data_IF_898265038208
#
_entry.id   IF_898265038208
#
_cell.length_a   1.000
_cell.length_b   1.000
_cell.length_c   1.000
_cell.angle_alpha   90.00
_cell.angle_beta   90.00
_cell.angle_gamma   90.00
#
_symmetry.space_group_name_H-M   'P 1'
#
loop_
_entity.id
_entity.type
_entity.pdbx_description
1 polymer ?
#
# COMPACT_ATOMS: atom_id res chain seq x y z
N UNK A 1 -48.93 -35.39 30.47
CA UNK A 1 -49.75 -35.64 28.52
C UNK A 1 -48.39 -36.34 28.26
N UNK A 2 -48.53 -36.87 27.43
CA UNK A 2 -46.82 -37.08 26.75
C UNK A 2 -47.21 -36.36 25.14
N UNK A 3 -46.60 -35.52 25.46
CA UNK A 3 -46.54 -34.48 23.89
C UNK A 3 -46.34 -35.67 22.87
N UNK A 4 -47.54 -34.95 22.02
CA UNK A 4 -47.68 -35.71 20.59
C UNK A 4 -46.23 -35.23 19.49
N UNK A 5 -45.96 -36.40 19.10
CA UNK A 5 -44.60 -37.02 18.18
C UNK A 5 -44.36 -36.18 17.26
N UNK A 6 -44.97 -35.03 16.18
CA UNK A 6 -45.31 -34.40 16.16
C UNK A 6 -44.70 -33.18 16.57
N UNK A 7 -44.91 -32.55 18.17
CA UNK A 7 -44.46 -31.54 18.17
C UNK A 7 -43.52 -31.57 18.98
N UNK A 8 -42.82 -32.69 19.11
CA UNK A 8 -41.55 -33.30 19.71
C UNK A 8 -40.48 -33.23 18.84
N UNK A 9 -40.91 -33.49 17.53
CA UNK A 9 -39.89 -33.21 16.36
C UNK A 9 -39.75 -31.59 16.02
N UNK A 10 -41.17 -30.95 15.46
CA UNK A 10 -40.72 -29.83 15.78
C UNK A 10 -39.80 -29.12 16.48
N UNK A 11 -40.04 -29.24 17.93
CA UNK A 11 -39.54 -28.52 19.12
C UNK A 11 -37.86 -29.23 19.07
N UNK A 12 -37.16 -30.51 18.83
CA UNK A 12 -36.06 -30.27 18.59
C UNK A 12 -35.65 -29.87 17.08
N UNK A 13 -36.40 -29.71 16.46
CA UNK A 13 -35.89 -28.95 14.58
C UNK A 13 -36.02 -27.78 15.51
N UNK A 14 -36.51 -27.03 15.94
CA UNK A 14 -36.52 -25.48 16.38
C UNK A 14 -35.07 -25.08 16.96
N UNK A 15 -35.11 -26.30 18.28
CA UNK A 15 -33.91 -26.38 19.02
C UNK A 15 -32.45 -26.51 18.06
N UNK A 16 -32.22 -27.14 17.17
CA UNK A 16 -31.00 -27.33 15.92
C UNK A 16 -31.00 -26.37 14.93
N UNK A 17 -32.14 -25.73 15.03
CA UNK A 17 -32.14 -24.23 14.06
C UNK A 17 -31.37 -22.97 14.94
N UNK A 18 -31.83 -23.38 15.69
CA UNK A 18 -31.63 -21.64 17.00
C UNK A 18 -29.80 -22.36 17.36
N UNK A 19 -29.03 -23.46 17.24
CA UNK A 19 -28.10 -23.98 18.00
C UNK A 19 -27.48 -23.92 16.93
N UNK A 20 -27.61 -23.43 15.75
CA UNK A 20 -26.73 -23.17 14.18
C UNK A 20 -26.98 -21.88 13.83
N UNK A 21 -27.41 -20.80 14.34
CA UNK A 21 -27.79 -19.79 13.98
C UNK A 21 -26.87 -18.52 14.07
N UNK A 22 -26.79 -17.43 13.62
CA UNK A 22 -26.18 -16.22 13.83
C UNK A 22 -26.27 -16.20 14.80
N UNK A 23 -24.99 -15.60 15.50
CA UNK A 23 -25.16 -14.96 16.72
C UNK A 23 -25.27 -16.34 17.65
N UNK A 24 -25.58 -17.24 17.58
CA UNK A 24 -25.23 -18.73 18.29
C UNK A 24 -23.51 -19.08 18.47
N UNK A 25 -23.59 -19.44 19.91
CA UNK A 25 -22.02 -20.57 19.61
C UNK A 25 -21.99 -21.67 18.73
N UNK A 26 -20.71 -21.84 18.23
CA UNK A 26 -21.14 -22.72 16.97
C UNK A 26 -20.86 -24.35 18.11
N UNK A 27 -21.89 -24.94 17.17
CA UNK A 27 -21.90 -26.63 17.47
C UNK A 27 -20.42 -27.44 17.77
N UNK A 28 -19.88 -27.92 18.72
CA UNK A 28 -18.88 -28.69 18.51
C UNK A 28 -18.81 -29.78 17.53
N UNK A 29 -17.36 -30.27 16.92
CA UNK A 29 -17.16 -31.21 16.56
C UNK A 29 -15.75 -31.75 16.53
N UNK A 30 -15.46 -33.16 16.72
CA UNK A 30 -14.01 -33.45 16.78
C UNK A 30 -13.93 -34.70 15.60
N UNK A 31 -13.46 -33.87 14.54
CA UNK A 31 -13.08 -34.60 13.13
C UNK A 31 -11.55 -35.33 12.86
N UNK A 32 -11.40 -36.18 11.95
CA UNK A 32 -10.28 -36.46 11.42
C UNK A 32 -9.44 -35.63 10.61
N UNK A 33 -8.07 -35.19 10.48
CA UNK A 33 -7.40 -34.84 9.17
C UNK A 33 -7.19 -35.61 8.54
N UNK A 34 -6.18 -35.59 7.34
CA UNK A 34 -5.64 -35.93 6.59
C UNK A 34 -4.22 -37.13 7.14
N UNK A 35 -3.98 -37.21 8.19
CA UNK A 35 -2.96 -37.49 8.78
C UNK A 35 -3.58 -38.50 9.71
N UNK A 36 -4.96 -38.34 10.42
CA UNK A 36 -5.86 -39.10 11.26
C UNK A 36 -6.20 -38.54 12.84
N UNK A 37 -5.36 -37.49 12.36
CA UNK A 37 -5.26 -36.71 13.81
C UNK A 37 -6.64 -36.36 14.33
N UNK A 38 -7.30 -36.61 15.25
CA UNK A 38 -8.44 -35.71 15.91
C UNK A 38 -8.24 -34.37 16.36
N UNK A 39 -9.13 -33.54 15.83
CA UNK A 39 -9.00 -32.07 15.48
C UNK A 39 -10.38 -31.64 16.03
N UNK A 40 -10.60 -30.55 17.57
CA UNK A 40 -11.86 -29.99 17.94
C UNK A 40 -11.75 -28.63 17.27
N UNK A 41 -12.85 -28.70 16.93
CA UNK A 41 -13.41 -26.89 16.90
C UNK A 41 -12.96 -25.61 17.71
N UNK A 42 -12.94 -26.25 18.98
CA UNK A 42 -12.79 -25.57 20.34
C UNK A 42 -11.34 -25.14 20.03
N UNK A 43 -10.32 -25.88 19.71
CA UNK A 43 -8.86 -25.69 19.72
C UNK A 43 -8.21 -24.80 18.87
N UNK A 44 -9.40 -23.79 18.02
CA UNK A 44 -8.99 -22.51 17.40
C UNK A 44 -9.46 -21.31 18.09
N UNK A 45 -9.80 -21.28 19.31
CA UNK A 45 -10.43 -20.50 19.82
C UNK A 45 -9.26 -19.40 19.95
N UNK A 46 -9.71 -18.02 20.02
CA UNK A 46 -9.13 -16.69 19.71
C UNK A 46 -8.50 -16.43 18.57
N UNK A 47 -9.18 -17.27 17.42
CA UNK A 47 -8.93 -16.89 16.44
C UNK A 47 -10.62 -17.24 15.46
N UNK A 48 -10.50 -16.48 14.60
CA UNK A 48 -11.74 -16.36 13.29
C UNK A 48 -11.31 -17.92 12.53
N UNK A 49 -12.63 -18.36 12.37
CA UNK A 49 -12.51 -19.98 11.78
C UNK A 49 -13.63 -19.64 10.59
N UNK A 50 -13.31 -19.52 9.98
CA UNK A 50 -13.86 -20.30 8.26
C UNK A 50 -14.10 -21.57 7.84
N UNK A 51 -15.40 -22.14 7.99
CA UNK A 51 -15.88 -23.67 7.70
C UNK A 51 -16.41 -23.99 6.56
N UNK A 52 -15.66 -24.52 5.37
CA UNK A 52 -16.65 -24.99 4.42
C UNK A 52 -16.75 -26.69 4.31
N UNK A 53 -18.28 -26.64 4.14
CA UNK A 53 -18.42 -27.86 3.78
C UNK A 53 -18.69 -27.97 2.75
N UNK A 54 -17.92 -29.14 2.21
CA UNK A 54 -17.90 -29.68 0.88
C UNK A 54 -18.08 -31.16 0.53
N UNK A 55 -17.81 -31.85 -0.56
CA UNK A 55 -17.36 -32.82 -1.13
C UNK A 55 -16.80 -33.35 -2.93
N UNK A 56 -15.74 -33.93 -2.46
CA UNK A 56 -15.25 -34.15 -3.85
C UNK A 56 -16.40 -34.28 -5.00
N UNK A 57 -17.55 -35.05 -4.57
CA UNK A 57 -18.43 -34.71 -6.12
C UNK A 57 -19.46 -33.90 -6.05
N UNK A 58 -19.46 -33.42 -5.27
CA UNK A 58 -19.93 -31.39 -5.12
C UNK A 58 -19.38 -30.38 -6.54
N UNK A 59 -19.56 -30.67 -7.19
CA UNK A 59 -18.83 -29.22 -8.43
C UNK A 59 -19.31 -28.26 -7.94
N UNK A 60 -20.39 -28.00 -7.54
CA UNK A 60 -20.39 -26.15 -7.08
C UNK A 60 -19.46 -25.77 -6.17
N UNK A 61 -19.35 -27.22 -5.03
CA UNK A 61 -18.26 -26.94 -3.85
C UNK A 61 -16.45 -26.54 -4.51
N UNK A 62 -16.75 -27.54 -5.69
CA UNK A 62 -15.30 -27.37 -6.63
C UNK A 62 -15.11 -25.91 -7.02
N UNK A 63 -15.68 -25.33 -7.25
CA UNK A 63 -15.66 -23.78 -8.16
C UNK A 63 -15.61 -22.97 -7.00
N UNK A 64 -16.43 -23.50 -6.25
CA UNK A 64 -15.47 -22.63 -4.61
C UNK A 64 -14.39 -22.65 -4.36
N UNK A 65 -13.64 -23.01 -4.21
CA UNK A 65 -12.33 -24.15 -3.46
C UNK A 65 -11.43 -22.68 -4.18
N UNK A 66 -11.26 -22.31 -4.83
CA UNK A 66 -10.71 -20.78 -5.65
C UNK A 66 -11.10 -19.59 -4.92
N UNK A 67 -12.34 -19.47 -4.49
CA UNK A 67 -12.40 -17.87 -3.69
C UNK A 67 -11.70 -18.19 -2.03
N UNK A 68 -11.95 -19.29 -1.68
CA UNK A 68 -11.41 -19.96 -0.40
C UNK A 68 -10.04 -19.73 -0.35
N UNK A 69 -9.25 -20.20 -1.40
CA UNK A 69 -7.94 -20.24 -1.12
C UNK A 69 -7.42 -18.73 -1.52
N UNK A 70 -8.13 -18.07 -2.24
CA UNK A 70 -7.72 -16.67 -2.25
C UNK A 70 -8.14 -15.54 -0.58
N UNK A 71 -8.68 -15.82 -0.56
CA UNK A 71 -9.14 -15.95 1.66
C UNK A 71 -8.10 -16.52 2.56
N UNK A 72 -7.78 -17.36 2.09
CA UNK A 72 -6.96 -18.36 3.08
C UNK A 72 -5.48 -16.96 2.61
N UNK A 73 -4.73 -17.09 1.66
CA UNK A 73 -3.69 -16.92 1.50
C UNK A 73 -3.44 -15.14 1.84
N UNK A 74 -4.67 -14.40 1.74
CA UNK A 74 -4.82 -13.19 2.06
C UNK A 74 -4.85 -12.91 3.84
N UNK A 75 -5.60 -13.81 4.38
CA UNK A 75 -5.97 -13.64 6.05
C UNK A 75 -5.36 -14.46 6.91
N UNK A 76 -4.93 -15.96 6.09
CA UNK A 76 -4.32 -16.83 7.62
C UNK A 76 -3.43 -16.02 8.25
N UNK A 77 -2.13 -15.19 7.98
CA UNK A 77 -1.29 -14.67 8.93
C UNK A 77 -1.84 -13.53 9.64
N UNK A 78 -3.06 -13.01 9.19
CA UNK A 78 -4.04 -12.02 10.59
C UNK A 78 -5.19 -12.74 10.78
N UNK A 79 -5.09 -13.87 11.55
CA UNK A 79 -5.80 -14.72 12.74
C UNK A 79 -7.14 -15.52 12.14
N UNK A 80 -7.17 -15.74 10.63
CA UNK A 80 -7.93 -16.55 9.99
C UNK A 80 -7.66 -18.14 10.26
N UNK A 81 -8.45 -18.91 10.40
CA UNK A 81 -8.03 -20.39 10.03
C UNK A 81 -9.44 -20.99 8.96
N UNK A 82 -8.51 -21.67 8.24
CA UNK A 82 -9.76 -21.86 7.48
C UNK A 82 -9.68 -23.82 7.39
N UNK A 83 -10.97 -24.30 7.32
CA UNK A 83 -10.83 -25.85 7.42
C UNK A 83 -11.91 -25.92 7.00
N UNK A 84 -11.62 -27.22 6.12
CA UNK A 84 -12.60 -27.94 4.87
C UNK A 84 -12.86 -29.12 5.83
N UNK A 85 -14.47 -29.33 5.58
CA UNK A 85 -14.85 -30.23 6.33
C UNK A 85 -16.00 -31.40 5.20
N UNK A 86 -15.16 -32.02 4.91
CA UNK A 86 -15.67 -32.91 3.65
C UNK A 86 -16.88 -33.72 4.28
N UNK A 87 -17.81 -33.88 3.48
CA UNK A 87 -19.43 -34.73 4.17
C UNK A 87 -19.19 -35.88 3.24
N UNK A 88 -17.97 -36.42 2.49
CA UNK A 88 -17.62 -37.71 1.48
C UNK A 88 -18.12 -39.19 2.67
N UNK A 89 -18.48 -40.01 2.03
CA UNK A 89 -18.67 -41.33 2.54
C UNK A 89 -17.35 -42.42 1.89
N UNK A 90 -16.55 -41.81 1.01
CA UNK A 90 -15.58 -42.21 0.64
C UNK A 90 -14.30 -41.47 1.23
N UNK A 91 -13.61 -41.76 2.28
CA UNK A 91 -12.30 -40.98 2.44
C UNK A 91 -10.70 -41.32 1.34
N UNK A 92 -10.98 -42.45 0.53
CA UNK A 92 -10.36 -42.12 -0.57
C UNK A 92 -10.34 -41.01 -1.75
N UNK A 93 -11.58 -40.83 -1.94
CA UNK A 93 -12.49 -40.08 -3.20
C UNK A 93 -12.23 -38.56 -2.52
N UNK A 94 -12.44 -38.25 -1.02
CA UNK A 94 -11.90 -37.46 -0.27
C UNK A 94 -10.25 -36.82 -0.81
N UNK A 95 -9.34 -38.09 -0.17
CA UNK A 95 -8.17 -37.80 -0.52
C UNK A 95 -7.84 -37.25 -1.95
N UNK A 96 -8.03 -38.18 -2.76
CA UNK A 96 -7.65 -37.82 -4.13
C UNK A 96 -8.35 -36.19 -4.50
N UNK A 97 -9.22 -35.67 -3.86
CA UNK A 97 -9.68 -34.58 -4.35
C UNK A 97 -9.46 -33.45 -3.96
N UNK A 98 -8.31 -33.30 -2.76
CA UNK A 98 -7.55 -32.15 -1.70
C UNK A 98 -6.13 -32.21 -2.60
N UNK A 99 -6.08 -33.75 -3.11
CA UNK A 99 -4.86 -33.57 -4.00
C UNK A 99 -4.67 -33.06 -5.20
N UNK A 100 -5.93 -33.25 -5.89
CA UNK A 100 -6.31 -32.56 -7.06
C UNK A 100 -6.36 -31.38 -7.06
N UNK A 101 -7.36 -30.91 -6.27
CA UNK A 101 -7.82 -29.34 -5.81
C UNK A 101 -6.15 -28.45 -5.43
N UNK A 102 -5.18 -29.29 -4.74
CA UNK A 102 -3.91 -28.64 -4.07
C UNK A 102 -4.27 -27.62 -2.97
N UNK A 103 -5.73 -28.17 -2.37
CA UNK A 103 -6.03 -27.41 -1.23
C UNK A 103 -4.89 -27.49 0.12
N UNK A 104 -4.11 -26.01 0.59
CA UNK A 104 -3.39 -25.92 1.82
C UNK A 104 -3.95 -25.85 3.06
N UNK A 105 -5.03 -25.29 3.28
CA UNK A 105 -5.71 -25.38 4.15
C UNK A 105 -6.31 -26.64 4.87
N UNK A 106 -6.86 -26.64 6.48
CA UNK A 106 -6.54 -28.07 7.12
C UNK A 106 -7.87 -28.49 6.50
N UNK A 107 -8.25 -30.05 6.58
CA UNK A 107 -9.03 -30.22 5.66
C UNK A 107 -9.36 -31.29 7.14
N UNK A 108 -10.40 -31.65 7.23
CA UNK A 108 -11.20 -32.72 7.90
C UNK A 108 -11.90 -33.49 7.47
N UNK A 109 -12.53 -34.87 7.80
CA UNK A 109 -13.21 -36.07 7.58
C UNK A 109 -14.61 -36.07 8.29
N UNK A 110 -16.14 -35.95 7.96
CA UNK A 110 -16.91 -35.95 8.45
C UNK A 110 -17.51 -37.36 7.76
N UNK A 111 -17.26 -38.42 7.47
CA UNK A 111 -17.75 -39.76 6.80
C UNK A 111 -18.91 -39.74 7.52
N UNK A 112 -18.97 -39.78 9.19
CA UNK A 112 -20.42 -40.21 9.89
C UNK A 112 -21.20 -38.86 9.45
N UNK A 113 -21.57 -37.88 8.65
CA UNK A 113 -22.28 -36.91 8.74
C UNK A 113 -22.43 -36.01 9.88
N UNK A 114 -21.95 -35.99 11.00
CA UNK A 114 -22.12 -35.64 12.40
C UNK A 114 -22.60 -34.50 11.79
N UNK A 115 -21.75 -32.98 11.12
CA UNK A 115 -21.85 -32.08 11.21
C UNK A 115 -23.02 -31.53 10.46
N UNK A 116 -23.87 -32.76 9.56
CA UNK A 116 -24.65 -31.89 8.86
C UNK A 116 -26.20 -31.69 9.57
N UNK A 117 -26.12 -32.33 10.73
CA UNK A 117 -27.05 -32.42 11.42
C UNK A 117 -27.01 -31.21 12.45
N UNK A 118 -25.73 -31.02 13.38
CA UNK A 118 -25.69 -30.36 14.11
C UNK A 118 -25.51 -28.74 13.43
N UNK A 119 -25.21 -28.20 12.26
CA UNK A 119 -25.13 -26.99 11.33
C UNK A 119 -26.45 -26.79 10.97
N UNK A 120 -27.21 -27.87 10.79
CA UNK A 120 -28.21 -27.64 10.41
C UNK A 120 -28.36 -27.11 8.84
N UNK A 121 -27.39 -27.88 7.97
CA UNK A 121 -27.41 -26.98 6.48
C UNK A 121 -28.43 -28.32 5.16
N UNK A 122 -29.10 -28.05 4.66
CA UNK A 122 -29.89 -28.43 3.36
C UNK A 122 -28.77 -28.93 1.94
N UNK A 123 -27.75 -28.13 1.42
CA UNK A 123 -26.50 -28.48 0.71
C UNK A 123 -25.33 -27.76 0.84
N UNK A 124 -24.78 -28.41 -0.02
CA UNK A 124 -23.34 -27.65 -0.20
C UNK A 124 -23.18 -27.40 -1.54
N UNK A 125 -21.91 -26.56 -1.44
CA UNK A 125 -21.21 -25.59 -0.84
C UNK A 125 -22.26 -25.24 0.51
N UNK A 126 -21.49 -25.19 1.94
CA UNK A 126 -21.90 -24.28 3.12
C UNK A 126 -20.77 -23.93 3.53
N UNK A 127 -20.87 -22.48 3.72
CA UNK A 127 -19.54 -21.65 4.19
C UNK A 127 -19.82 -20.77 5.36
N UNK A 128 -19.60 -20.88 6.53
CA UNK A 128 -19.73 -20.37 7.72
C UNK A 128 -18.56 -19.94 8.53
N UNK A 129 -18.90 -18.31 8.71
CA UNK A 129 -17.86 -18.00 10.23
C UNK A 129 -18.20 -17.78 11.08
N UNK A 130 -16.79 -18.10 11.98
CA UNK A 130 -16.76 -18.12 13.18
C UNK A 130 -15.81 -17.16 13.84
N UNK A 131 -16.41 -16.30 15.14
CA UNK A 131 -15.88 -15.37 16.02
C UNK A 131 -14.39 -16.18 16.59
N UNK A 132 -13.58 -15.90 17.07
CA UNK A 132 -12.32 -15.89 18.22
C UNK A 132 -13.57 -16.30 19.21
N UNK A 133 -14.25 -15.49 19.97
CA UNK A 133 -15.16 -16.31 20.93
C UNK A 133 -16.12 -17.58 20.83
N UNK A 134 -15.98 -17.93 19.32
CA UNK A 134 -16.79 -19.41 18.82
C UNK A 134 -18.16 -18.78 18.41
N UNK A 135 -18.69 -17.45 18.54
CA UNK A 135 -19.97 -17.21 17.57
C UNK A 135 -20.23 -17.65 16.62
N UNK A 136 -20.66 -17.58 15.37
CA UNK A 136 -21.31 -18.00 14.65
C UNK A 136 -21.75 -16.48 13.90
N UNK A 137 -21.03 -16.12 13.21
CA UNK A 137 -21.20 -14.73 12.62
C UNK A 137 -21.86 -14.46 11.26
N UNK A 138 -21.32 -15.59 10.13
CA UNK A 138 -21.89 -15.46 8.74
C UNK A 138 -22.13 -17.18 8.37
N UNK A 139 -23.25 -17.28 7.59
CA UNK A 139 -23.70 -18.43 7.26
C UNK A 139 -23.79 -18.53 5.92
N UNK A 140 -23.72 -19.42 5.03
CA UNK A 140 -23.69 -19.67 3.59
C UNK A 140 -22.83 -18.85 2.34
N UNK A 141 -21.79 -18.06 2.99
CA UNK A 141 -21.34 -17.42 2.30
C UNK A 141 -20.71 -17.83 0.70
N UNK A 142 -20.96 -16.80 0.20
CA UNK A 142 -20.47 -17.71 -1.37
C UNK A 142 -19.45 -16.32 -2.05
N UNK A 143 -18.70 -16.87 -3.60
CA UNK A 143 -18.45 -15.80 -4.49
C UNK A 143 -17.76 -14.34 -3.60
N UNK A 144 -17.96 -13.23 -3.94
CA UNK A 144 -17.17 -12.40 -3.71
C UNK A 144 -17.40 -11.52 -2.40
N UNK A 145 -18.91 -12.08 -1.76
CA UNK A 145 -19.54 -11.90 -0.26
C UNK A 145 -18.74 -12.69 0.83
N UNK A 146 -18.05 -13.78 0.57
CA UNK A 146 -17.11 -14.40 1.69
C UNK A 146 -15.93 -13.66 1.68
N UNK A 147 -15.28 -13.39 0.87
CA UNK A 147 -14.04 -12.42 1.17
C UNK A 147 -14.69 -10.94 1.80
N UNK A 148 -15.68 -10.06 1.49
CA UNK A 148 -16.01 -9.20 1.58
C UNK A 148 -16.28 -9.24 3.27
N UNK A 149 -17.08 -10.22 3.70
CA UNK A 149 -17.28 -10.82 5.04
C UNK A 149 -16.44 -11.01 6.05
N UNK A 150 -15.53 -11.79 5.29
CA UNK A 150 -14.03 -11.77 5.74
C UNK A 150 -13.45 -10.74 6.42
N UNK A 151 -13.26 -10.17 5.67
CA UNK A 151 -12.57 -8.62 5.56
C UNK A 151 -13.04 -7.97 6.29
N UNK A 152 -14.42 -7.86 6.58
CA UNK A 152 -15.26 -6.80 7.36
C UNK A 152 -14.98 -7.04 8.58
N UNK A 153 -14.99 -8.47 9.71
CA UNK A 153 -14.84 -8.91 10.48
C UNK A 153 -13.24 -9.09 10.97
N UNK A 154 -12.39 -9.15 9.93
CA UNK A 154 -10.85 -9.51 10.69
C UNK A 154 -10.18 -8.00 10.53
N UNK A 155 -10.56 -6.65 9.39
CA UNK A 155 -9.79 -5.84 9.70
C UNK A 155 -10.90 -4.46 9.88
N UNK A 156 -12.16 -4.60 9.48
CA UNK A 156 -12.79 -3.46 9.99
C UNK A 156 -12.59 -2.77 11.00
N UNK A 157 -12.50 -3.10 12.16
CA UNK A 157 -12.12 -2.53 13.44
C UNK A 157 -10.57 -2.01 13.16
N UNK A 158 -9.57 -2.21 11.96
CA UNK A 158 -7.94 -1.79 11.96
C UNK A 158 -8.88 -0.27 10.91
N UNK A 159 -9.47 -0.84 9.89
CA UNK A 159 -10.05 0.47 8.78
C UNK A 159 -10.58 1.45 9.56
N UNK A 160 -11.41 1.36 10.03
CA UNK A 160 -12.33 2.58 10.44
C UNK A 160 -11.27 3.83 11.16
N UNK A 161 -10.73 3.44 12.21
CA UNK A 161 -9.64 4.59 12.87
C UNK A 161 -9.00 4.79 11.93
N UNK A 162 -7.90 4.10 11.23
CA UNK A 162 -6.49 4.43 9.84
C UNK A 162 -7.65 5.79 8.89
N UNK A 163 -8.59 5.29 8.35
CA UNK A 163 -9.41 5.85 7.77
C UNK A 163 -9.73 7.16 8.41
N UNK A 164 -10.22 7.55 9.31
CA UNK A 164 -10.66 8.66 10.63
C UNK A 164 -9.26 9.72 10.47
N UNK A 165 -8.20 8.24 11.36
CA UNK A 165 -6.82 9.57 10.57
C UNK A 165 -6.11 10.48 9.84
N UNK A 166 -6.73 9.60 8.71
CA UNK A 166 -6.37 9.61 7.62
C UNK A 166 -6.94 11.25 7.21
N UNK A 167 -8.08 11.02 7.33
CA UNK A 167 -8.85 12.20 6.92
C UNK A 167 -8.87 13.33 7.98
N UNK A 168 -8.50 13.44 9.13
CA UNK A 168 -7.59 14.65 10.11
C UNK A 168 -6.64 14.72 9.59
N UNK A 169 -5.51 14.20 9.47
CA UNK A 169 -4.60 14.47 8.77
C UNK A 169 -4.40 14.89 7.51
N UNK A 170 -5.46 14.55 6.91
CA UNK A 170 -5.84 15.40 5.48
C UNK A 170 -6.06 16.84 6.09
N UNK A 171 -7.30 17.05 6.39
CA UNK A 171 -7.57 18.60 7.14
C UNK A 171 -6.85 19.22 7.38
N UNK A 172 -5.91 19.04 8.03
CA UNK A 172 -4.73 20.07 8.79
C UNK A 172 -3.52 20.20 8.17
N UNK A 173 -2.93 18.91 6.98
CA UNK A 173 -2.14 19.77 5.94
C UNK A 173 -3.05 20.36 4.86
N UNK A 174 -4.32 20.36 4.48
CA UNK A 174 -5.20 21.14 3.44
C UNK A 174 -5.10 22.77 4.13
N UNK A 175 -5.31 22.69 5.43
CA UNK A 175 -5.44 23.81 5.59
C UNK A 175 -4.02 24.86 6.06
N UNK A 176 -3.11 24.01 6.44
CA UNK A 176 -1.28 24.09 6.32
C UNK A 176 -1.17 24.78 4.81
N UNK A 177 -1.32 24.10 3.81
CA UNK A 177 -1.82 24.88 2.44
C UNK A 177 -2.43 25.45 2.27
N UNK A 178 -3.53 26.32 2.45
CA UNK A 178 -4.25 27.10 2.23
C UNK A 178 -3.43 28.61 2.31
N UNK A 179 -3.38 28.02 4.20
CA UNK A 179 -2.08 29.38 4.46
C UNK A 179 -0.96 29.97 3.89
N UNK A 180 -0.51 28.74 3.64
CA UNK A 180 0.83 28.94 2.76
C UNK A 180 0.56 29.73 1.62
N UNK A 181 -0.16 29.30 0.71
CA UNK A 181 -0.81 29.91 -0.67
C UNK A 181 -1.01 31.44 -0.24
N UNK A 182 -1.64 31.82 0.82
CA UNK A 182 -1.80 33.73 1.19
C UNK A 182 -0.13 34.22 1.59
N UNK A 183 0.54 33.77 1.73
CA UNK A 183 1.45 34.40 1.76
C UNK A 183 2.54 35.08 0.44
N UNK A 184 2.36 36.58 0.60
CA UNK A 184 2.89 37.06 -0.52
C UNK A 184 4.57 37.10 -0.38
N UNK A 185 4.97 37.16 0.65
CA UNK A 185 6.28 37.63 0.57
C UNK A 185 7.38 36.49 0.45
N UNK A 186 8.03 36.08 -0.11
CA UNK A 186 8.82 35.14 -0.57
C UNK A 186 9.40 34.34 0.64
N UNK A 187 10.38 35.03 1.35
CA UNK A 187 11.18 34.30 2.15
C UNK A 187 10.42 34.18 3.20
N UNK A 188 8.78 34.36 4.28
CA UNK A 188 8.30 34.14 4.85
C UNK A 188 7.17 32.68 4.17
N UNK A 189 7.19 32.81 3.25
CA UNK A 189 6.95 31.40 1.96
C UNK A 189 7.54 30.49 1.98
N UNK A 190 8.77 30.53 2.00
CA UNK A 190 10.13 29.80 2.04
C UNK A 190 9.90 29.50 3.95
N UNK A 191 9.71 29.85 4.42
CA UNK A 191 10.06 29.26 5.74
C UNK A 191 8.49 28.69 6.25
N UNK A 192 7.56 28.94 5.87
CA UNK A 192 6.27 27.89 5.55
C UNK A 192 5.94 26.92 4.65
N UNK A 193 6.99 26.98 3.86
CA UNK A 193 7.47 25.47 3.49
C UNK A 193 7.84 24.47 4.51
N UNK A 194 8.79 24.87 5.50
CA UNK A 194 9.51 23.86 6.19
C UNK A 194 8.13 22.84 6.71
N UNK A 195 7.32 24.05 7.17
CA UNK A 195 5.95 23.21 7.79
C UNK A 195 5.31 22.21 6.93
N UNK A 196 5.07 22.87 5.81
CA UNK A 196 4.25 21.95 4.95
C UNK A 196 4.85 20.75 4.59
N UNK A 197 6.56 20.67 4.60
CA UNK A 197 7.08 19.62 4.39
C UNK A 197 6.74 18.46 5.76
N UNK A 198 7.06 19.18 6.77
CA UNK A 198 7.03 18.38 7.94
C UNK A 198 5.24 17.21 7.87
N UNK A 199 4.28 18.54 7.95
CA UNK A 199 2.95 17.70 7.63
C UNK A 199 2.97 16.88 6.41
N UNK A 200 3.48 17.15 5.25
CA UNK A 200 3.50 16.13 3.86
C UNK A 200 4.14 15.02 4.46
N UNK A 201 5.23 14.99 5.08
CA UNK A 201 6.03 14.03 5.40
C UNK A 201 5.18 13.21 7.13
N UNK A 202 4.34 13.84 7.74
CA UNK A 202 3.27 12.87 8.20
C UNK A 202 2.77 12.46 8.01
N UNK A 203 2.13 12.55 6.96
CA UNK A 203 0.61 12.41 5.91
C UNK A 203 1.16 11.25 5.43
N UNK A 204 2.12 11.03 4.51
CA UNK A 204 2.81 9.97 4.12
C UNK A 204 3.27 8.76 4.88
N UNK A 205 3.92 8.92 6.28
CA UNK A 205 4.08 7.67 6.98
C UNK A 205 3.09 7.40 7.72
N UNK A 206 2.01 8.30 8.09
CA UNK A 206 0.79 8.22 8.36
C UNK A 206 -0.15 6.70 7.47
N UNK A 207 -0.18 6.98 6.34
CA UNK A 207 -0.47 6.28 5.19
C UNK A 207 -0.27 5.08 5.00
N UNK A 208 1.25 5.06 4.67
CA UNK A 208 2.19 3.90 4.63
C UNK A 208 1.86 2.97 6.37
N UNK A 209 2.04 3.11 7.71
CA UNK A 209 1.46 2.58 8.34
C UNK A 209 0.42 1.95 8.48
N UNK A 210 -1.09 2.78 7.95
CA UNK A 210 -2.38 2.54 7.84
C UNK A 210 -2.50 1.03 6.57
N UNK A 211 -1.90 1.61 5.43
CA UNK A 211 -1.78 0.50 4.58
C UNK A 211 -1.05 -0.90 4.84
N UNK A 212 0.08 -0.81 5.56
CA UNK A 212 0.88 -2.05 6.12
C UNK A 212 0.08 -2.78 6.93
N UNK A 213 -1.01 -2.35 7.78
CA UNK A 213 -2.05 -2.88 8.88
C UNK A 213 -3.27 -3.47 7.82
N UNK A 214 -3.29 -3.09 6.57
CA UNK A 214 -4.53 -3.60 5.83
C UNK A 214 -3.86 -3.82 4.45
N UNK A 215 -2.86 -4.82 4.40
CA UNK A 215 -1.68 -5.37 3.60
C UNK A 215 -2.92 -6.72 2.88
N UNK A 216 -2.85 -6.48 1.97
CA UNK A 216 -3.40 -7.81 0.88
C UNK A 216 -5.09 -6.97 0.73
N UNK A 217 -6.05 -6.30 1.27
CA UNK A 217 -7.12 -5.79 1.43
C UNK A 217 -7.82 -4.89 1.04
N UNK A 218 -9.14 -5.01 0.42
CA UNK A 218 -9.97 -3.80 -0.23
C UNK A 218 -9.99 -3.02 0.38
N UNK A 219 -9.18 -2.98 1.61
CA UNK A 219 -9.46 -1.60 2.69
C UNK A 219 -8.94 -1.25 2.48
N UNK A 220 -7.41 -1.22 2.13
CA UNK A 220 -6.04 -0.91 1.83
C UNK A 220 -5.97 -0.11 0.32
N UNK A 221 -6.91 -0.70 -0.50
CA UNK A 221 -7.55 0.17 -1.67
C UNK A 221 -8.01 1.14 -1.52
N UNK A 222 -9.12 0.68 -0.80
CA UNK A 222 -10.35 1.77 -0.80
C UNK A 222 -9.41 3.25 0.22
N UNK A 223 -8.36 2.94 0.85
CA UNK A 223 -7.76 3.81 1.29
C UNK A 223 -6.66 4.83 0.52
N UNK A 224 -5.91 3.87 -0.20
CA UNK A 224 -5.24 4.26 -1.65
C UNK A 224 -6.11 5.19 -2.37
N UNK A 225 -7.36 4.81 -2.40
CA UNK A 225 -8.09 5.54 -3.53
C UNK A 225 -8.25 6.83 -3.04
N UNK A 226 -8.69 6.81 -1.96
CA UNK A 226 -9.08 7.97 -1.22
C UNK A 226 -8.37 9.19 -1.14
N UNK A 227 -6.95 8.79 -1.17
CA UNK A 227 -5.70 9.28 -0.92
C UNK A 227 -4.74 9.53 -2.38
N UNK A 228 -5.54 9.01 -3.42
CA UNK A 228 -4.75 9.50 -4.63
C UNK A 228 -4.31 10.08 -5.71
N UNK A 229 -5.12 11.38 -5.47
CA UNK A 229 -5.13 12.58 -6.01
C UNK A 229 -3.99 13.51 -5.85
N UNK A 230 -3.32 13.10 -4.21
CA UNK A 230 -2.16 13.63 -3.60
C UNK A 230 -0.70 12.93 -3.82
N UNK A 231 -0.91 11.59 -4.07
CA UNK A 231 -0.19 10.65 -4.47
C UNK A 231 0.81 10.57 -6.29
N UNK A 232 -0.44 10.98 -6.84
CA UNK A 232 -0.02 11.20 -8.09
C UNK A 232 0.69 12.64 -8.27
N UNK A 233 1.02 13.35 -7.23
CA UNK A 233 2.09 14.50 -7.55
C UNK A 233 3.49 13.92 -6.40
N UNK A 234 3.57 12.60 -6.27
CA UNK A 234 4.55 12.33 -5.12
C UNK A 234 4.93 10.15 -5.59
N UNK A 235 5.70 10.03 -6.85
CA UNK A 235 5.36 9.09 -7.22
C UNK A 235 6.45 8.09 -6.09
N UNK A 236 7.26 8.92 -5.56
CA UNK A 236 8.18 7.89 -4.40
C UNK A 236 7.14 7.67 -3.40
N UNK A 237 6.74 8.44 -2.75
CA UNK A 237 5.31 7.77 -1.72
C UNK A 237 4.56 6.96 -2.51
N UNK A 238 4.14 7.18 -3.91
CA UNK A 238 3.01 6.40 -4.38
C UNK A 238 3.74 4.98 -4.42
N UNK A 239 4.60 4.96 -4.86
CA UNK A 239 5.35 3.78 -5.04
C UNK A 239 5.62 3.10 -3.72
N UNK A 240 6.24 3.59 -2.58
CA UNK A 240 6.08 2.71 -0.97
C UNK A 240 4.73 2.60 -0.52
N UNK A 241 3.51 3.48 -0.89
CA UNK A 241 2.22 2.95 -0.51
C UNK A 241 1.72 1.22 -1.31
N UNK A 242 1.94 1.39 -2.73
CA UNK A 242 1.80 0.06 -3.31
C UNK A 242 2.36 -0.41 -2.77
N UNK A 243 3.91 -0.48 -2.17
CA UNK A 243 4.89 -1.92 -1.68
C UNK A 243 4.39 -2.41 -0.23
N UNK A 244 3.70 -0.92 0.75
CA UNK A 244 3.02 -1.32 1.69
C UNK A 244 1.89 -2.02 1.84
N UNK A 245 0.77 -2.04 0.55
CA UNK A 245 -0.01 -2.69 0.49
C UNK A 245 0.30 -4.13 0.19
N UNK A 246 1.04 -4.28 -0.38
CA UNK A 246 1.77 -5.64 -1.17
C UNK A 246 1.19 -6.34 -2.21
N UNK A 247 1.54 -7.68 -2.32
CA UNK A 247 1.02 -8.33 -3.45
C UNK A 247 -0.54 -9.01 -3.75
N UNK A 248 -0.93 -9.43 -2.32
CA UNK A 248 -2.19 -10.17 -2.18
C UNK A 248 -3.55 -9.40 -2.44
N UNK A 249 -3.22 -8.19 -3.04
CA UNK A 249 -4.67 -7.24 -3.16
C UNK A 249 -5.51 -8.13 -4.06
N UNK A 250 -6.73 -8.54 -3.77
CA UNK A 250 -7.70 -8.53 -4.55
C UNK A 250 -7.64 -8.37 -6.40
N UNK A 251 -7.72 -8.84 -7.50
CA UNK A 251 -8.22 -8.44 -8.53
C UNK A 251 -9.60 -7.99 -8.72
N UNK A 252 -9.54 -5.93 -8.54
CA UNK A 252 -10.92 -5.34 -8.88
C UNK A 252 -10.80 -4.25 -9.67
N UNK A 253 -11.72 -4.26 -9.97
CA UNK A 253 -11.97 -2.26 -11.02
C UNK A 253 -10.97 -1.20 -10.30
N UNK A 254 -10.91 -1.33 -8.53
CA UNK A 254 -10.18 -0.18 -8.08
C UNK A 254 -9.10 -0.47 -8.03
N UNK A 255 -8.66 -1.89 -8.01
CA UNK A 255 -7.46 -2.13 -8.31
C UNK A 255 -6.60 -1.76 -9.58
N UNK A 256 -7.15 -2.17 -11.01
CA UNK A 256 -7.03 -1.63 -11.95
C UNK A 256 -6.70 -0.30 -12.38
N UNK A 257 -7.37 0.42 -11.91
CA UNK A 257 -7.54 1.85 -11.94
C UNK A 257 -5.98 2.52 -11.17
N UNK A 258 -5.99 1.99 -10.11
CA UNK A 258 -5.21 2.38 -9.41
C UNK A 258 -3.76 1.61 -9.71
N UNK A 259 -3.23 0.67 -10.36
CA UNK A 259 -2.46 0.03 -10.72
C UNK A 259 -1.98 0.87 -12.35
N UNK A 260 -3.12 1.08 -13.51
CA UNK A 260 -2.84 2.05 -14.69
C UNK A 260 -2.38 3.70 -13.78
N UNK A 261 -2.79 4.09 -13.13
CA UNK A 261 -2.49 5.61 -12.81
C UNK A 261 -0.97 5.15 -11.75
N UNK A 262 -0.61 4.54 -11.83
CA UNK A 262 0.99 4.27 -10.78
C UNK A 262 1.83 4.14 -12.07
N UNK A 263 1.15 3.16 -12.92
CA UNK A 263 1.81 2.42 -13.88
C UNK A 263 2.69 3.63 -15.08
N UNK A 264 1.14 4.65 -15.69
CA UNK A 264 1.37 5.69 -16.12
C UNK A 264 2.57 7.01 -15.37
N UNK A 265 2.58 6.94 -14.36
CA UNK A 265 3.33 7.71 -13.36
C UNK A 265 5.02 6.82 -13.67
N UNK A 266 5.28 6.16 -13.30
CA UNK A 266 6.44 5.22 -13.62
C UNK A 266 6.95 5.46 -14.83
N UNK A 267 5.87 4.90 -16.29
CA UNK A 267 6.51 5.56 -17.49
C UNK A 267 6.95 6.93 -17.27
N UNK A 268 6.79 7.96 -16.66
CA UNK A 268 6.80 9.01 -16.94
C UNK A 268 8.39 9.41 -16.39
N UNK A 269 8.81 8.53 -14.95
CA UNK A 269 9.98 8.62 -14.55
C UNK A 269 11.16 9.11 -15.53
N UNK A 270 11.88 9.35 -15.99
CA UNK A 270 13.40 9.20 -16.08
C UNK A 270 14.40 8.70 -15.42
N UNK A 271 14.59 7.19 -16.61
CA UNK A 271 15.37 6.04 -15.67
C UNK A 271 16.52 6.53 -16.74
N UNK A 272 17.63 5.32 -16.42
CA UNK A 272 18.58 4.97 -17.06
C UNK A 272 19.44 6.67 -17.40
N UNK A 273 20.33 6.13 -18.74
CA UNK A 273 21.22 7.23 -18.94
C UNK A 273 20.91 8.81 -18.97
N UNK A 274 21.43 9.72 -17.82
CA UNK A 274 20.71 11.27 -17.59
C UNK A 274 21.27 11.77 -19.19
N UNK A 275 20.34 12.88 -19.92
CA UNK A 275 20.66 13.67 -20.75
C UNK A 275 21.68 14.23 -20.48
N UNK A 276 22.55 14.49 -21.38
CA UNK A 276 23.74 15.29 -21.69
C UNK A 276 23.36 16.77 -22.20
N UNK A 277 23.66 17.72 -20.94
CA UNK A 277 23.72 18.68 -21.96
C UNK A 277 24.91 19.79 -21.68
N UNK A 278 24.91 21.33 -21.94
CA UNK A 278 25.87 22.02 -22.18
C UNK A 278 25.13 23.52 -21.54
N UNK A 279 25.68 23.87 -20.55
CA UNK A 279 25.11 25.31 -20.28
C UNK A 279 26.03 26.18 -19.46
N UNK A 280 26.08 27.21 -19.24
CA UNK A 280 26.15 28.50 -18.90
C UNK A 280 26.44 28.38 -17.58
N UNK A 281 27.78 28.53 -16.83
CA UNK A 281 27.93 28.96 -15.88
C UNK A 281 27.72 30.52 -15.43
N UNK A 282 27.80 31.25 -13.84
CA UNK A 282 27.58 32.70 -13.86
C UNK A 282 28.65 33.30 -14.30
N UNK A 283 29.82 32.87 -14.50
CA UNK A 283 30.82 33.19 -15.41
C UNK A 283 31.09 33.41 -16.82
N UNK A 284 30.03 32.95 -17.49
CA UNK A 284 30.06 32.71 -18.84
C UNK A 284 30.54 31.31 -19.52
N UNK A 285 30.97 30.83 -18.63
CA UNK A 285 32.22 29.25 -18.72
C UNK A 285 30.83 28.21 -19.04
N UNK A 286 31.42 27.37 -20.41
CA UNK A 286 30.56 26.61 -20.65
C UNK A 286 30.74 25.30 -19.77
N UNK A 287 30.13 24.39 -19.49
CA UNK A 287 29.47 23.23 -18.34
C UNK A 287 28.74 22.39 -19.40
N UNK A 288 29.20 20.99 -18.79
CA UNK A 288 29.07 19.87 -19.94
C UNK A 288 28.96 18.67 -18.20
N UNK A 289 27.67 18.15 -18.00
CA UNK A 289 27.39 17.18 -17.44
C UNK A 289 27.65 15.77 -17.74
N UNK A 290 28.04 15.59 -18.72
CA UNK A 290 29.13 14.03 -18.90
C UNK A 290 30.70 14.47 -18.47
N UNK A 291 31.17 15.78 -18.19
CA UNK A 291 32.03 15.93 -17.68
C UNK A 291 32.78 15.59 -16.33
N UNK A 292 31.40 15.19 -15.46
CA UNK A 292 32.14 14.82 -14.15
C UNK A 292 31.76 13.24 -14.09
N UNK A 293 30.85 12.25 -15.26
CA UNK A 293 30.97 10.96 -15.24
C UNK A 293 32.51 10.24 -15.06
N UNK A 294 32.38 8.94 -14.20
CA UNK A 294 33.56 8.49 -13.57
C UNK A 294 34.37 9.18 -12.37
N UNK A 295 34.19 10.66 -11.98
CA UNK A 295 34.44 11.62 -11.00
C UNK A 295 33.75 11.62 -10.04
N UNK A 296 32.22 11.57 -10.07
CA UNK A 296 31.99 12.20 -9.16
C UNK A 296 30.38 11.93 -9.40
N UNK A 297 29.58 11.27 -8.26
CA UNK A 297 27.45 11.55 -8.19
C UNK A 297 27.66 13.26 -8.56
N UNK A 298 25.89 13.40 -9.58
CA UNK A 298 25.55 14.70 -9.29
C UNK A 298 24.16 14.60 -8.82
N UNK A 299 24.19 15.66 -8.09
CA UNK A 299 22.93 16.60 -7.26
C UNK A 299 22.21 17.33 -8.23
N UNK A 300 21.58 16.90 -9.58
CA UNK A 300 21.25 17.84 -10.10
C UNK A 300 19.73 18.46 -9.66
N UNK A 301 20.14 19.93 -9.46
CA UNK A 301 18.47 20.49 -8.89
C UNK A 301 18.12 21.46 -10.19
N UNK A 302 16.60 21.55 -10.34
CA UNK A 302 16.32 22.57 -11.02
C UNK A 302 15.47 22.94 -10.23
N UNK A 303 15.85 24.65 -10.29
CA UNK A 303 15.27 25.51 -9.79
C UNK A 303 14.80 27.05 -9.81
N UNK A 304 13.96 28.15 -9.25
CA UNK A 304 14.16 29.63 -9.80
C UNK A 304 14.43 30.51 -8.55
N UNK A 305 14.40 31.67 -8.96
CA UNK A 305 14.69 32.89 -7.80
C UNK A 305 13.07 33.03 -7.34
N UNK A 306 12.44 32.88 -8.04
CA UNK A 306 10.46 33.18 -7.46
C UNK A 306 10.08 31.81 -6.74
N UNK A 307 10.79 30.45 -6.76
CA UNK A 307 10.08 29.52 -6.43
C UNK A 307 10.79 29.51 -4.72
N UNK A 308 9.50 29.35 -4.14
CA UNK A 308 9.36 29.23 -2.04
C UNK A 308 10.42 28.10 -2.10
N UNK A 309 9.66 27.12 -2.13
CA UNK A 309 10.24 25.86 -1.74
C UNK A 309 11.70 25.53 -2.21
N UNK A 310 11.83 25.69 -3.64
CA UNK A 310 13.30 25.86 -3.91
C UNK A 310 14.41 26.96 -3.24
N UNK A 311 13.91 27.84 -2.72
CA UNK A 311 14.58 28.67 -1.48
C UNK A 311 14.85 28.15 -0.28
N UNK A 312 13.60 27.43 -0.14
CA UNK A 312 13.90 27.04 1.56
C UNK A 312 14.87 25.39 1.08
N UNK A 313 14.48 24.73 0.63
CA UNK A 313 16.05 23.87 -0.37
C UNK A 313 17.41 24.17 -0.20
N UNK A 314 17.44 25.68 -0.98
CA UNK A 314 19.17 25.56 -1.01
C UNK A 314 19.43 26.08 0.48
N UNK A 315 19.17 26.27 1.39
CA UNK A 315 19.36 26.65 2.67
C UNK A 315 19.29 25.15 3.70
N UNK A 316 18.58 24.46 2.90
CA UNK A 316 18.95 23.23 3.67
C UNK A 316 20.35 22.16 3.02
N UNK A 317 20.61 22.65 1.96
CA UNK A 317 21.77 22.30 1.32
C UNK A 317 22.82 22.59 1.26
N UNK A 318 23.12 23.74 1.90
CA UNK A 318 23.64 24.65 2.57
C UNK A 318 24.45 24.23 3.56
N UNK A 319 23.88 23.61 4.53
CA UNK A 319 24.15 23.16 6.12
C UNK A 319 24.27 21.72 5.45
N UNK A 320 24.23 21.06 4.59
CA UNK A 320 25.32 19.81 4.08
C UNK A 320 25.98 19.69 3.26
N UNK A 321 26.02 20.89 2.60
CA UNK A 321 27.12 20.74 1.08
C UNK A 321 28.44 20.39 1.44
N UNK A 322 28.91 20.76 2.44
CA UNK A 322 30.42 20.52 2.98
C UNK A 322 30.55 18.74 2.40
N UNK A 323 29.44 18.25 3.47
CA UNK A 323 29.49 16.97 3.92
C UNK A 323 28.73 16.10 2.14
N UNK A 324 28.30 16.56 2.02
CA UNK A 324 27.76 16.01 0.37
C UNK A 324 29.40 16.07 -0.51
N UNK A 325 30.15 17.30 -0.76
CA UNK A 325 30.74 17.58 -1.36
C UNK A 325 32.09 16.41 -1.03
N UNK A 326 31.87 16.03 0.36
CA UNK A 326 33.07 15.28 0.62
C UNK A 326 32.81 13.40 0.69
N UNK A 327 31.39 13.22 0.84
CA UNK A 327 30.90 12.04 0.17
C UNK A 327 31.33 12.05 -1.54
N UNK A 328 31.78 12.79 -2.34
CA UNK A 328 31.85 13.02 -3.16
C UNK A 328 30.57 13.16 -4.75
N UNK A 329 29.61 14.27 -3.46
CA UNK A 329 28.69 14.28 -4.48
C UNK A 329 28.37 15.80 -4.84
N UNK A 330 28.43 15.81 -6.43
CA UNK A 330 28.55 17.56 -6.74
C UNK A 330 27.34 18.13 -7.36
N UNK A 331 27.02 18.86 -6.45
CA UNK A 331 25.58 20.01 -6.57
C UNK A 331 25.66 20.95 -7.83
N UNK A 332 24.85 20.35 -8.69
CA UNK A 332 25.09 21.44 -9.65
C UNK A 332 23.59 22.62 -9.78
N UNK A 333 22.96 23.43 -9.36
CA UNK A 333 21.58 23.70 -9.46
C UNK A 333 21.58 24.57 -10.86
N UNK A 334 20.36 24.06 -11.76
CA UNK A 334 20.07 24.80 -13.06
C UNK A 334 19.01 25.51 -12.86
N UNK A 335 19.13 27.28 -13.10
CA UNK A 335 18.16 28.24 -13.29
C UNK A 335 17.00 27.90 -14.05
N UNK A 336 15.88 27.97 -14.03
CA UNK A 336 14.45 28.61 -15.00
C UNK A 336 14.17 29.57 -14.52
N UNK A 337 15.46 30.71 -14.57
CA UNK A 337 14.47 32.04 -14.50
C UNK A 337 14.87 32.64 -15.57
N UNK A 338 14.03 33.42 -15.88
CA UNK A 338 13.89 34.13 -17.27
C UNK A 338 14.87 35.77 -16.75
N UNK A 339 15.25 36.07 -15.91
CA UNK A 339 16.05 37.25 -15.51
C UNK A 339 17.24 37.05 -14.61
N UNK A 340 18.14 36.97 -15.78
CA UNK A 340 19.44 36.98 -15.19
C UNK A 340 20.29 37.20 -13.88
N UNK A 341 19.31 38.73 -14.02
CA UNK A 341 19.85 39.37 -12.58
C UNK A 341 18.90 38.95 -11.46
N UNK A 342 18.07 38.60 -11.55
CA UNK A 342 16.90 37.84 -10.22
C UNK A 342 17.64 36.73 -9.96
N UNK A 343 18.33 36.10 -11.13
CA UNK A 343 18.87 34.46 -10.60
C UNK A 343 19.97 34.61 -9.60
N UNK A 344 21.04 35.46 -10.14
CA UNK A 344 21.93 35.78 -9.68
C UNK A 344 21.75 36.68 -7.90
N UNK A 345 20.72 37.66 -7.98
CA UNK A 345 20.36 38.19 -6.45
C UNK A 345 19.81 37.13 -5.98
N UNK A 346 19.03 36.31 -5.80
CA UNK A 346 18.84 34.92 -5.43
C UNK A 346 20.23 33.79 -5.18
N UNK A 347 21.26 33.68 -6.05
CA UNK A 347 21.92 33.03 -5.67
C UNK A 347 22.85 33.63 -4.48
N UNK A 348 22.75 34.85 -4.34
CA UNK A 348 23.72 35.69 -3.60
C UNK A 348 22.49 35.31 -2.27
N UNK A 349 21.97 35.88 -2.11
CA UNK A 349 20.84 36.21 -0.93
C UNK A 349 20.61 34.45 -0.44
N UNK A 350 20.33 33.61 -0.79
CA UNK A 350 20.54 32.14 -0.41
C UNK A 350 21.92 31.50 -0.14
N UNK A 351 22.80 32.11 -0.14
CA UNK A 351 24.84 32.14 -0.01
C UNK A 351 25.07 30.65 -0.91
N UNK A 352 24.51 30.92 -2.17
CA UNK A 352 25.17 29.52 -2.51
C UNK A 352 26.58 29.64 -3.50
N UNK A 353 26.96 28.40 -2.50
CA UNK A 353 28.32 27.84 -3.42
C UNK A 353 28.82 26.61 -4.37
N UNK A 354 28.34 26.75 -4.39
CA UNK A 354 28.06 25.60 -5.59
C UNK A 354 27.61 25.89 -7.07
N UNK A 355 28.11 25.29 -8.12
CA UNK A 355 27.82 25.28 -9.16
C UNK A 355 26.40 25.57 -9.78
N UNK A 356 26.22 26.44 -10.56
CA UNK A 356 25.28 26.96 -10.60
C UNK A 356 25.07 27.68 -12.03
N UNK A 357 23.92 26.89 -13.19
CA UNK A 357 24.17 26.82 -14.72
C UNK A 357 22.45 27.64 -14.65
N UNK A 358 22.34 28.11 -15.67
CA UNK A 358 20.94 28.54 -16.36
C UNK A 358 21.10 28.62 -18.22
N UNK A 359 20.00 28.23 -18.72
CA UNK A 359 20.10 28.51 -20.02
C UNK A 359 19.41 30.23 -20.36
N UNK A 360 20.32 30.97 -20.65
CA UNK A 360 20.10 32.34 -20.34
C UNK A 360 19.81 32.99 -21.69
N UNK A 361 19.97 31.68 -23.03
CA UNK A 361 19.58 32.33 -24.39
C UNK A 361 18.02 31.60 -24.66
N UNK A 362 17.80 31.11 -24.20
CA UNK A 362 16.15 30.38 -24.34
C UNK A 362 15.42 30.84 -23.16
N UNK A 363 14.88 32.34 -23.16
CA UNK A 363 14.16 32.21 -22.03
C UNK A 363 12.56 31.67 -22.41
N UNK A 364 12.31 30.75 -21.64
CA UNK A 364 11.14 30.36 -21.74
C UNK A 364 10.89 29.02 -22.31
N UNK A 365 11.99 28.07 -23.03
CA UNK A 365 12.18 27.07 -23.38
C UNK A 365 13.21 26.12 -23.67
N UNK A 366 13.60 26.11 -22.25
CA UNK A 366 14.62 25.13 -21.59
C UNK A 366 14.71 23.59 -22.34
N UNK A 367 15.64 23.61 -22.62
CA UNK A 367 15.86 22.25 -23.65
C UNK A 367 16.01 21.09 -22.46
N UNK A 368 17.04 21.55 -21.59
CA UNK A 368 16.90 20.64 -20.40
C UNK A 368 15.82 20.39 -20.03
N UNK A 369 14.94 21.74 -19.40
CA UNK A 369 14.33 21.25 -18.91
C UNK A 369 13.31 19.90 -19.23
N UNK A 370 13.18 19.98 -20.57
CA UNK A 370 12.08 19.29 -21.15
C UNK A 370 13.10 17.76 -21.29
N UNK A 371 14.20 17.52 -21.88
CA UNK A 371 15.02 16.60 -21.44
C UNK A 371 14.84 15.82 -19.79
N UNK A 372 15.17 16.56 -19.47
CA UNK A 372 14.50 15.91 -17.80
C UNK A 372 12.97 15.87 -17.09
N UNK A 373 11.95 15.88 -18.34
CA UNK A 373 10.55 15.75 -17.57
C UNK A 373 10.60 17.07 -16.40
N UNK A 374 11.01 18.01 -16.06
CA UNK A 374 10.53 19.15 -15.00
C UNK A 374 9.28 19.36 -15.47
N UNK A 375 8.69 19.38 -14.45
CA UNK A 375 7.03 19.72 -14.53
C UNK A 375 6.25 20.87 -13.45
N UNK A 376 7.18 20.75 -12.19
CA UNK A 376 7.20 21.09 -11.27
C UNK A 376 8.40 21.80 -10.28
N UNK A 377 8.95 22.87 -9.72
CA UNK A 377 9.60 22.81 -9.23
C UNK A 377 9.65 23.31 -7.67
N UNK A 378 10.76 22.50 -6.68
CA UNK A 378 12.11 21.95 -6.87
C UNK A 378 11.77 20.40 -7.87
N UNK A 379 12.66 20.22 -8.47
CA UNK A 379 12.55 18.80 -9.07
C UNK A 379 14.25 18.60 -8.86
N UNK A 380 14.73 17.55 -8.07
CA UNK A 380 16.09 16.85 -8.61
C UNK A 380 16.29 15.67 -8.81
N UNK A 381 17.59 15.40 -9.54
CA UNK A 381 18.21 14.09 -9.73
C UNK A 381 19.50 13.77 -9.05
N UNK A 382 19.36 12.34 -8.57
CA UNK A 382 20.66 12.03 -8.21
C UNK A 382 21.39 11.04 -9.39
N UNK A 383 22.01 11.55 -9.87
CA UNK A 383 22.62 10.82 -11.05
C UNK A 383 23.88 9.72 -10.73
N UNK A 384 24.41 9.06 -11.03
CA UNK A 384 25.49 8.13 -10.19
C UNK A 384 26.69 8.52 -11.16
N UNK A 385 28.06 8.16 -11.08
CA UNK A 385 29.43 7.92 -11.29
C UNK A 385 29.12 7.67 -12.86
N UNK A 386 28.63 6.66 -13.24
CA UNK A 386 27.94 5.87 -14.36
C UNK A 386 27.28 6.38 -15.04
N UNK A 387 26.81 7.75 -14.50
CA UNK A 387 26.22 8.70 -15.41
C UNK A 387 24.42 8.43 -15.49
N UNK A 388 24.31 7.24 -14.46
CA UNK A 388 22.66 6.70 -14.45
C UNK A 388 21.96 7.40 -13.69
N UNK A 389 20.26 7.48 -13.83
CA UNK A 389 20.20 8.63 -12.65
C UNK A 389 19.66 7.34 -11.70
N UNK A 390 19.80 7.59 -10.48
CA UNK A 390 19.14 6.90 -9.72
C UNK A 390 18.17 7.06 -9.08
N UNK A 391 17.66 8.54 -9.14
CA UNK A 391 16.40 8.53 -7.89
C UNK A 391 15.91 10.18 -8.37
N UNK A 392 14.64 10.15 -8.50
CA UNK A 392 14.40 11.64 -8.38
C UNK A 392 13.76 11.94 -7.50
N UNK A 393 13.84 13.33 -6.73
CA UNK A 393 13.69 13.78 -5.30
C UNK A 393 14.12 12.97 -4.38
N UNK A 394 15.91 12.63 -4.31
CA UNK A 394 15.86 11.74 -3.06
C UNK A 394 15.65 12.79 -2.05
N UNK A 395 15.78 11.87 -0.86
CA UNK A 395 15.60 13.16 0.40
C UNK A 395 17.35 13.22 1.26
N UNK A 396 17.37 13.56 2.15
CA UNK A 396 18.46 14.08 2.16
C UNK A 396 19.39 12.96 3.05
N UNK A 397 18.41 12.21 4.00
CA UNK A 397 18.92 10.67 4.83
C UNK A 397 19.52 9.83 3.36
N UNK A 398 18.89 9.91 2.13
CA UNK A 398 19.39 8.88 0.80
C UNK A 398 20.53 9.13 0.52
N UNK A 399 20.97 10.54 0.32
CA UNK A 399 22.34 11.36 0.01
C UNK A 399 23.51 10.72 1.15
N UNK A 400 23.27 11.42 2.43
CA UNK A 400 23.73 10.76 3.51
C UNK A 400 24.35 9.57 4.00
N UNK A 401 23.45 8.31 3.58
CA UNK A 401 23.10 7.28 4.33
C UNK A 401 22.61 7.07 5.60
N UNK A 402 22.57 6.45 6.33
CA UNK A 402 21.78 6.09 7.59
C UNK A 402 22.90 6.46 8.68
N UNK A 403 23.52 7.30 8.39
CA UNK A 403 24.16 7.95 9.79
C UNK A 403 24.03 9.49 9.99
N UNK A 404 22.58 9.92 10.02
CA UNK A 404 22.15 10.95 11.07
C UNK A 404 21.62 10.27 12.21
N UNK A 405 22.45 10.33 13.52
CA UNK A 405 22.20 10.22 14.73
C UNK A 405 22.21 12.20 14.66
N UNK A 406 21.04 12.12 15.53
CA UNK A 406 20.33 13.69 16.33
C UNK A 406 21.46 14.50 16.83
#
# INVERSE_FOLDING_TARGET
>A
MQECYPIQKMKMRIAQVKASAVGSVAPEFELKDLEGNLVKLSSFRGKYVLIDFWASWCGPCRKEIPNIKQVYNSFADNGLVVIGVSVDQNEDEWRQAVEEEQVKYLQLSDIEGITWKLYNFSGIPFITLISPEGVILERSLRGGELRRKVEEYLLGDRYAPVKKGMGEINKQYNELVETYRKIKDLMKKAEMWEKVKVERQKRADFLLKGLKQLEGSEFGLSLLKDNLSWLEDDYNVFQSAIQALGNRVPESELKTEIWNKFKKLEAEQLTGEAPDFVLLDKRGKEIRLSSFRGKKEVLLDFWASFCAPCRSQNKELNKYYKELKRRGIQIISVSLDKDKKKWLEAVKQDKISWLQLADLERIGECEVEVAYKVKVLPTVYWIGKDGIVKKKNPTLEELLGSEISD
#
